data_IF_320535981537
#
_entry.id   IF_320535981537
#
_cell.length_a   1.000
_cell.length_b   1.000
_cell.length_c   1.000
_cell.angle_alpha   90.00
_cell.angle_beta   90.00
_cell.angle_gamma   90.00
#
_symmetry.space_group_name_H-M   'P 1'
#
loop_
_entity.id
_entity.type
_entity.pdbx_description
1 polymer ?
#
# COMPACT_ATOMS: atom_id res chain seq x y z
N UNK A 1 38.24 17.18 -9.98
CA UNK A 1 37.92 15.98 -9.17
C UNK A 1 36.32 15.80 -9.16
N UNK A 2 35.62 14.90 -9.60
CA UNK A 2 34.43 14.41 -9.36
C UNK A 2 33.58 15.24 -8.45
N UNK A 3 33.28 16.54 -7.99
CA UNK A 3 32.16 16.11 -6.95
C UNK A 3 31.69 15.18 -6.28
N UNK A 4 31.46 15.03 -5.12
CA UNK A 4 30.90 13.77 -4.63
C UNK A 4 29.44 14.76 -4.20
N UNK A 5 28.42 14.19 -4.93
CA UNK A 5 26.68 14.45 -5.50
C UNK A 5 26.14 14.37 -3.59
N UNK A 6 26.17 15.27 -3.06
CA UNK A 6 25.91 15.23 -1.34
C UNK A 6 23.98 15.01 -1.49
N UNK A 7 23.55 13.59 -1.72
CA UNK A 7 22.26 13.59 -1.48
C UNK A 7 22.06 14.23 -0.28
N UNK A 8 21.05 14.93 0.02
CA UNK A 8 20.28 15.17 1.16
C UNK A 8 19.06 14.47 1.14
N UNK A 9 18.53 13.21 2.40
CA UNK A 9 17.59 13.15 2.59
C UNK A 9 16.82 13.75 3.11
N UNK A 10 15.39 14.16 2.59
CA UNK A 10 14.79 15.34 3.49
C UNK A 10 13.39 14.76 4.12
N UNK A 11 12.42 13.95 3.35
CA UNK A 11 11.89 13.19 3.73
C UNK A 11 11.36 11.70 3.69
N UNK A 12 10.85 11.00 4.77
CA UNK A 12 11.13 9.80 4.48
C UNK A 12 9.31 9.69 4.54
N UNK A 13 8.39 8.88 4.00
CA UNK A 13 6.94 9.03 4.17
C UNK A 13 6.43 7.31 4.04
N UNK A 14 5.64 6.66 4.69
CA UNK A 14 5.27 5.04 4.79
C UNK A 14 3.99 5.27 4.67
N UNK A 15 3.31 4.06 3.16
CA UNK A 15 2.23 4.13 2.72
C UNK A 15 1.62 2.65 3.13
N UNK A 16 0.31 2.75 3.21
CA UNK A 16 -0.38 1.12 2.97
C UNK A 16 -1.38 1.40 1.95
N UNK A 17 -1.21 0.85 0.63
CA UNK A 17 -2.19 0.50 -0.60
C UNK A 17 -3.12 -0.37 -0.53
N UNK A 18 -4.14 -0.29 -0.33
CA UNK A 18 -5.47 -1.03 -0.47
C UNK A 18 -6.64 -0.97 -1.68
N UNK A 19 -6.83 -1.83 -2.31
CA UNK A 19 -8.02 -2.20 -3.47
C UNK A 19 -8.42 -3.13 -3.41
N UNK A 20 -9.97 -3.60 -3.85
CA UNK A 20 -10.55 -4.04 -4.76
C UNK A 20 -10.96 -3.54 -5.60
N UNK A 21 -10.81 -4.98 -6.91
CA UNK A 21 -12.02 -4.56 -8.20
C UNK A 21 -13.01 -5.60 -8.48
N UNK A 22 -13.69 -5.76 -9.32
CA UNK A 22 -14.94 -6.20 -9.61
C UNK A 22 -14.92 -6.16 -10.88
N UNK A 23 -14.49 -7.58 -11.35
CA UNK A 23 -14.43 -7.52 -13.06
C UNK A 23 -15.46 -8.34 -13.50
N UNK A 24 -16.78 -8.04 -13.98
CA UNK A 24 -17.85 -7.43 -14.55
C UNK A 24 -18.09 -8.88 -15.74
N UNK A 25 -16.88 -8.26 -16.22
CA UNK A 25 -16.63 -9.04 -17.62
C UNK A 25 -15.98 -9.99 -18.35
N UNK A 26 -15.47 -10.75 -16.93
CA UNK A 26 -15.22 -12.07 -16.72
C UNK A 26 -16.13 -13.30 -16.64
N UNK A 27 -16.50 -14.15 -17.59
CA UNK A 27 -17.27 -15.45 -17.07
C UNK A 27 -16.32 -16.76 -16.67
N UNK A 28 -16.43 -17.10 -15.28
CA UNK A 28 -17.65 -16.54 -13.77
C UNK A 28 -16.83 -14.87 -13.76
N UNK A 29 -17.78 -13.71 -13.10
CA UNK A 29 -16.93 -12.69 -12.45
C UNK A 29 -16.63 -13.14 -11.37
N UNK A 30 -15.03 -11.80 -11.57
CA UNK A 30 -14.20 -12.36 -10.43
C UNK A 30 -13.96 -10.54 -9.91
N UNK A 31 -13.49 -11.35 -8.10
CA UNK A 31 -12.92 -10.11 -7.70
C UNK A 31 -11.55 -9.84 -7.67
N UNK A 32 -10.93 -8.75 -7.61
CA UNK A 32 -9.15 -8.96 -7.26
C UNK A 32 -8.37 -8.23 -6.10
N UNK A 33 -8.09 -8.80 -5.17
CA UNK A 33 -7.82 -7.85 -3.64
C UNK A 33 -6.24 -7.36 -4.32
N UNK A 34 -6.15 -6.07 -3.49
CA UNK A 34 -4.56 -6.18 -3.94
C UNK A 34 -3.98 -4.96 -2.75
N UNK A 35 -2.62 -5.40 -2.14
CA UNK A 35 -2.30 -4.90 -1.03
C UNK A 35 -0.76 -4.49 -1.17
N UNK A 36 -0.31 -3.78 -0.55
CA UNK A 36 0.98 -3.21 -0.74
C UNK A 36 1.66 -1.92 0.41
N UNK A 37 2.75 -1.85 0.75
CA UNK A 37 3.87 -1.68 1.85
C UNK A 37 4.15 -1.31 1.12
N UNK A 38 4.81 0.29 1.12
CA UNK A 38 5.88 0.64 0.73
C UNK A 38 6.35 2.00 1.12
N UNK A 39 7.56 2.34 1.12
CA UNK A 39 8.05 3.77 2.00
C UNK A 39 8.64 4.38 0.52
N UNK A 40 8.24 5.87 0.74
CA UNK A 40 8.57 6.77 -0.35
C UNK A 40 10.07 7.88 0.31
N UNK A 41 10.70 8.19 -0.31
CA UNK A 41 12.39 8.50 0.41
C UNK A 41 12.43 9.46 -0.50
N UNK A 42 12.18 11.15 -0.18
CA UNK A 42 12.21 12.09 -1.14
C UNK A 42 13.92 12.99 -1.14
N UNK A 43 14.28 12.90 -2.07
CA UNK A 43 15.85 13.38 -1.96
C UNK A 43 15.93 14.69 -2.82
N UNK A 44 16.64 15.60 -2.23
CA UNK A 44 17.45 16.84 -2.95
C UNK A 44 18.19 17.27 -3.24
N UNK A 45 18.81 17.22 -4.31
CA UNK A 45 20.32 17.26 -5.34
C UNK A 45 19.55 19.58 -5.52
N UNK A 46 20.85 19.95 -5.56
CA UNK A 46 21.11 21.79 -5.87
C UNK A 46 19.86 22.31 -6.63
N UNK A 47 19.65 21.48 -7.83
CA UNK A 47 18.61 22.03 -8.65
C UNK A 47 17.14 20.46 -8.72
N UNK A 48 17.33 19.81 -7.98
CA UNK A 48 16.21 18.79 -8.35
C UNK A 48 15.79 18.32 -7.05
N UNK A 49 14.23 18.37 -6.40
CA UNK A 49 13.90 17.30 -5.41
C UNK A 49 13.45 16.02 -6.73
N UNK A 50 13.46 14.91 -6.02
CA UNK A 50 12.78 13.47 -6.20
C UNK A 50 12.75 12.44 -5.24
N UNK A 51 11.46 11.80 -5.79
CA UNK A 51 11.01 11.04 -4.80
C UNK A 51 11.52 9.12 -5.47
N UNK A 52 12.38 8.87 -4.58
CA UNK A 52 12.31 7.25 -4.21
C UNK A 52 11.01 6.00 -4.11
N UNK A 53 10.68 5.58 -5.16
CA UNK A 53 9.14 4.67 -3.83
C UNK A 53 10.04 3.22 -3.72
N UNK A 54 10.12 2.50 -2.02
CA UNK A 54 10.58 1.14 -2.03
C UNK A 54 9.71 0.33 -1.97
N UNK A 55 9.68 -0.50 -2.41
CA UNK A 55 8.26 -2.04 -2.22
C UNK A 55 8.73 -2.89 -1.16
N UNK A 56 8.24 -2.70 0.14
CA UNK A 56 8.74 -3.82 1.07
C UNK A 56 7.59 -4.99 0.83
N UNK A 57 6.24 -5.27 0.56
CA UNK A 57 6.08 -6.40 0.50
C UNK A 57 4.45 -5.76 -0.24
N UNK A 58 4.00 -6.86 -0.85
CA UNK A 58 2.87 -6.45 -2.09
C UNK A 58 2.19 -7.98 -1.86
N UNK A 59 0.75 -7.80 -1.96
CA UNK A 59 -0.04 -9.16 -2.01
C UNK A 59 -1.15 -8.72 -3.09
N UNK A 60 -1.40 -10.09 -3.46
CA UNK A 60 -2.76 -9.52 -4.97
C UNK A 60 -3.33 -11.45 -4.66
N UNK A 61 -4.72 -11.32 -4.43
CA UNK A 61 -5.66 -12.73 -4.54
C UNK A 61 -6.66 -12.20 -5.33
N UNK A 62 -7.12 -13.16 -6.33
CA UNK A 62 -8.14 -13.29 -7.42
C UNK A 62 -8.98 -14.40 -6.80
N UNK A 63 -10.23 -13.75 -6.81
CA UNK A 63 -11.52 -15.11 -6.97
C UNK A 63 -11.85 -14.64 -7.71
N UNK A 64 -13.47 -16.06 -7.67
CA UNK A 64 -14.51 -16.09 -8.34
C UNK A 64 -15.96 -15.44 -7.30
N UNK A 65 -16.62 -14.59 -7.87
CA UNK A 65 -17.90 -13.43 -7.03
C UNK A 65 -18.25 -14.65 -6.54
N UNK A 66 -18.93 -15.37 -7.11
CA UNK A 66 -19.70 -16.79 -6.16
C UNK A 66 -18.86 -17.29 -5.26
N UNK A 67 -17.40 -17.60 -5.08
CA UNK A 67 -17.13 -18.31 -3.96
C UNK A 67 -16.41 -17.60 -2.83
N UNK A 68 -16.82 -16.18 -3.29
CA UNK A 68 -15.54 -14.77 -2.09
C UNK A 68 -16.79 -15.12 -0.67
N UNK A 69 -15.93 -14.97 0.19
CA UNK A 69 -16.45 -14.73 1.19
C UNK A 69 -17.81 -13.37 1.11
N UNK A 70 -18.64 -13.17 1.66
CA UNK A 70 -19.81 -11.70 1.94
C UNK A 70 -18.86 -10.90 2.73
N UNK A 71 -17.85 -10.69 3.35
CA UNK A 71 -17.49 -9.25 3.54
C UNK A 71 -16.42 -9.12 2.56
N UNK A 72 -15.91 -10.34 1.75
CA UNK A 72 -14.94 -9.59 0.32
C UNK A 72 -15.96 -8.45 -0.07
N UNK A 73 -17.22 -9.15 -1.06
CA UNK A 73 -18.38 -8.50 -1.87
C UNK A 73 -18.52 -7.22 -0.96
N UNK A 74 -18.55 -6.88 0.34
CA UNK A 74 -19.16 -5.64 0.57
C UNK A 74 -17.97 -4.25 0.99
N UNK A 75 -16.64 -5.28 0.80
CA UNK A 75 -15.64 -4.49 0.87
C UNK A 75 -15.70 -2.79 -0.59
N UNK A 76 -15.56 -1.93 -0.53
CA UNK A 76 -15.88 -0.75 -1.75
C UNK A 76 -14.99 -1.26 -2.73
N UNK A 77 -15.45 -1.31 -4.24
CA UNK A 77 -14.97 -1.36 -5.48
C UNK A 77 -13.57 0.38 -5.46
N UNK A 78 -12.81 -0.55 -4.70
CA UNK A 78 -11.91 1.32 -4.87
C UNK A 78 -10.52 0.71 -4.72
N UNK A 79 -9.77 1.89 -5.10
CA UNK A 79 -8.01 1.73 -4.85
C UNK A 79 -7.80 2.98 -3.37
N UNK A 80 -7.29 2.32 -2.32
CA UNK A 80 -7.20 3.34 -0.93
C UNK A 80 -5.96 3.19 -0.50
N UNK A 81 -5.21 4.59 -0.62
CA UNK A 81 -3.88 4.92 -0.40
C UNK A 81 -4.21 5.71 0.90
N UNK A 82 -3.35 5.14 2.16
CA UNK A 82 -3.16 5.96 3.38
C UNK A 82 -1.56 6.13 3.95
N UNK A 83 -1.70 7.50 4.08
CA UNK A 83 -0.12 8.04 4.40
C UNK A 83 -0.10 7.12 6.59
N UNK A 84 0.99 6.39 6.36
CA UNK A 84 0.82 5.84 8.14
C UNK A 84 2.20 5.97 8.81
N UNK A 85 2.08 5.96 9.96
CA UNK A 85 3.38 6.08 10.64
C UNK A 85 4.15 4.71 10.57
N UNK A 86 5.62 4.88 10.49
CA UNK A 86 6.48 4.30 11.04
C UNK A 86 6.25 2.87 11.72
N UNK A 87 5.60 3.39 13.31
CA UNK A 87 5.30 1.92 13.65
C UNK A 87 4.06 1.43 13.19
N UNK A 88 3.03 2.35 12.51
CA UNK A 88 2.12 1.32 11.98
C UNK A 88 2.66 0.71 10.99
N UNK A 89 3.58 0.69 10.03
CA UNK A 89 4.32 0.21 8.81
C UNK A 89 5.11 -0.86 9.34
N UNK A 90 6.13 -1.03 10.38
CA UNK A 90 6.33 -1.99 11.04
C UNK A 90 5.24 -2.83 11.50
N UNK A 91 4.21 -2.63 12.03
CA UNK A 91 3.15 -3.57 12.37
C UNK A 91 2.40 -4.27 11.32
N UNK A 92 1.95 -3.27 9.98
CA UNK A 92 1.19 -3.98 9.07
C UNK A 92 2.62 -4.85 8.70
N UNK A 93 3.59 -4.73 8.11
CA UNK A 93 4.72 -5.67 8.02
C UNK A 93 4.44 -6.90 8.89
N UNK A 94 4.76 -6.80 9.86
CA UNK A 94 4.49 -8.31 10.72
C UNK A 94 3.38 -9.41 10.42
N UNK A 95 2.57 -7.89 10.65
CA UNK A 95 1.00 -8.83 9.65
C UNK A 95 1.36 -9.55 8.48
N UNK A 96 1.16 -8.95 7.58
CA UNK A 96 1.47 -9.17 6.12
C UNK A 96 2.66 -10.25 6.29
N UNK A 97 3.22 -10.87 6.68
CA UNK A 97 4.18 -12.13 6.98
C UNK A 97 3.29 -13.09 7.41
N UNK A 98 3.03 -12.63 8.40
CA UNK A 98 2.02 -14.15 9.31
C UNK A 98 0.48 -14.30 9.16
N UNK A 99 -0.12 -13.45 8.43
CA UNK A 99 -1.67 -13.07 8.25
C UNK A 99 -1.92 -12.18 7.03
N UNK A 100 -1.62 -12.60 6.10
CA UNK A 100 -1.09 -11.48 4.63
C UNK A 100 -3.00 -10.96 4.66
N UNK A 101 -3.76 -12.28 4.33
CA UNK A 101 -5.13 -11.95 4.22
C UNK A 101 -6.07 -10.87 5.30
N UNK A 102 -5.33 -10.76 6.19
CA UNK A 102 -5.77 -9.73 7.34
C UNK A 102 -5.94 -8.43 6.55
N UNK A 103 -4.94 -7.45 6.07
CA UNK A 103 -4.17 -6.60 5.60
C UNK A 103 -5.63 -5.72 4.07
N UNK A 104 -6.38 -7.00 3.62
CA UNK A 104 -7.36 -6.11 2.69
C UNK A 104 -8.62 -5.40 4.01
N UNK A 105 -8.69 -5.74 5.40
CA UNK A 105 -10.03 -5.49 5.77
C UNK A 105 -9.34 -4.38 6.73
N UNK A 106 -8.34 -4.05 7.19
CA UNK A 106 -7.70 -2.83 8.08
C UNK A 106 -7.98 -1.93 7.28
N UNK A 107 -8.52 -0.93 7.88
CA UNK A 107 -8.07 0.81 7.90
C UNK A 107 -7.58 1.55 8.49
N UNK A 108 -6.14 1.88 8.43
CA UNK A 108 -5.36 2.93 9.24
C UNK A 108 -6.43 4.22 9.62
N UNK A 109 -6.52 4.24 10.55
CA UNK A 109 -7.16 5.34 11.18
C UNK A 109 -6.05 6.73 11.37
N UNK A 110 -5.98 7.20 10.34
CA UNK A 110 -5.34 8.92 10.99
C UNK A 110 -5.80 9.53 11.90
N UNK A 111 -4.84 9.88 12.85
CA UNK A 111 -5.56 10.50 14.00
C UNK A 111 -4.38 11.98 13.80
N UNK A 112 -5.14 12.95 13.02
CA UNK A 112 -4.87 14.34 12.50
C UNK A 112 -4.43 14.99 14.17
N UNK A 113 -3.43 15.38 14.55
CA UNK A 113 -2.74 16.22 15.59
C UNK A 113 -3.51 17.35 15.15
N UNK A 114 -4.63 17.63 16.47
CA UNK A 114 -5.41 19.15 16.22
C UNK A 114 -4.37 19.58 16.82
#
# INVERSE_FOLDING_TARGET
>A
MPQKQVNVQEAVNYYFLKSKDFNHEDDPPTITLFCRLSRETTYTEILHTYSKTDTFWVDIDEMKYDEAPEKVKELPNQISRFAISEAVFKELYKISLSRPKELYYITPYFIQKL
#
